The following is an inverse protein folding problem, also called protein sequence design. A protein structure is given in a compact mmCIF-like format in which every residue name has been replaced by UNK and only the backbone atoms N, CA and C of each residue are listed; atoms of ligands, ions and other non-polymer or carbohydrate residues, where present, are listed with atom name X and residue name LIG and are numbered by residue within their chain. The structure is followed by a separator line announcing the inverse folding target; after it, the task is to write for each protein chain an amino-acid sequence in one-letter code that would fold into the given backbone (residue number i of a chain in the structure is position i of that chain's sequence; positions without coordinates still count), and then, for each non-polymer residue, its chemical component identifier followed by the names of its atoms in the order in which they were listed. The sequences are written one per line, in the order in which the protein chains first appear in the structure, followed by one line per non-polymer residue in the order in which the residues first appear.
data_IF_933994021867
#
_entry.id   IF_933994021867
#
_cell.length_a   1.000
_cell.length_b   1.000
_cell.length_c   1.000
_cell.angle_alpha   90.00
_cell.angle_beta   90.00
_cell.angle_gamma   90.00
#
_symmetry.space_group_name_H-M   'P 1'
#
loop_
_entity.id
_entity.type
_entity.pdbx_description
1 polymer ?
#
# COMPACT_ATOMS: atom_id res chain seq x y z
N UNK A 1 0.79 -22.51 47.18
CA UNK A 1 2.19 -22.43 46.04
C UNK A 1 1.85 -22.64 44.92
N UNK A 2 1.45 -21.72 44.03
CA UNK A 2 0.60 -21.78 42.61
C UNK A 2 2.18 -22.16 41.28
N UNK A 3 1.84 -22.85 40.89
CA UNK A 3 3.03 -23.24 39.69
C UNK A 3 2.09 -22.89 38.44
N UNK A 4 2.76 -22.03 37.99
CA UNK A 4 2.69 -21.54 36.24
C UNK A 4 3.40 -22.21 35.52
N UNK A 5 3.31 -23.09 34.88
CA UNK A 5 3.78 -23.58 33.59
C UNK A 5 3.51 -22.47 32.36
N UNK A 6 4.22 -21.64 32.07
CA UNK A 6 4.46 -20.93 30.97
C UNK A 6 5.41 -21.53 30.28
N UNK A 7 5.17 -21.88 29.11
CA UNK A 7 6.30 -22.59 27.80
C UNK A 7 6.25 -20.94 27.43
N UNK A 8 7.55 -20.82 26.88
CA UNK A 8 8.39 -20.04 26.03
C UNK A 8 7.86 -19.75 24.81
N UNK A 9 6.74 -19.13 24.30
CA UNK A 9 6.32 -18.91 22.84
C UNK A 9 7.49 -18.38 22.33
N UNK A 10 8.12 -19.13 21.19
CA UNK A 10 9.01 -18.43 20.63
C UNK A 10 8.33 -17.20 19.57
N UNK A 11 9.25 -16.37 20.56
CA UNK A 11 9.15 -14.87 19.75
C UNK A 11 9.64 -15.58 17.76
N UNK A 12 9.04 -15.24 17.10
CA UNK A 12 9.85 -15.52 15.67
C UNK A 12 10.94 -14.33 15.74
N UNK A 13 11.82 -14.20 15.29
CA UNK A 13 12.81 -13.35 15.22
C UNK A 13 11.81 -12.89 13.95
N UNK A 14 11.85 -11.03 13.93
CA UNK A 14 11.82 -10.38 13.27
C UNK A 14 12.39 -10.57 11.93
N UNK A 15 12.04 -11.20 11.35
CA UNK A 15 13.14 -10.64 9.68
C UNK A 15 13.02 -9.33 9.37
N UNK A 16 13.89 -8.88 9.38
CA UNK A 16 14.90 -7.65 8.36
C UNK A 16 14.13 -7.91 7.40
N UNK A 17 13.11 -6.81 6.97
CA UNK A 17 12.55 -6.57 6.14
C UNK A 17 13.62 -6.14 4.86
N UNK A 18 13.13 -7.13 3.72
CA UNK A 18 14.41 -7.08 2.10
C UNK A 18 12.96 -6.89 1.29
N UNK A 19 13.80 -5.81 0.51
CA UNK A 19 13.47 -5.36 -0.64
C UNK A 19 13.24 -6.81 -1.91
N UNK A 20 12.16 -6.75 -2.26
CA UNK A 20 11.40 -7.68 -3.05
C UNK A 20 11.18 -6.65 -5.25
N UNK A 21 10.75 -5.70 -4.79
CA UNK A 21 10.54 -4.89 -6.42
C UNK A 21 9.98 -3.38 -5.69
N UNK A 22 10.16 -2.23 -6.79
CA UNK A 22 9.40 -1.46 -6.72
C UNK A 22 9.00 -1.30 -8.06
N UNK A 23 8.27 0.23 -8.23
CA UNK A 23 7.51 0.51 -9.79
C UNK A 23 7.62 2.13 -9.25
N UNK A 24 7.87 3.00 -10.45
CA UNK A 24 7.40 4.26 -10.16
C UNK A 24 6.96 4.90 -11.44
N UNK A 25 6.24 6.00 -11.73
CA UNK A 25 5.21 6.21 -12.81
C UNK A 25 4.90 7.72 -12.79
N UNK A 26 4.58 8.44 -13.88
CA UNK A 26 4.42 9.60 -14.15
C UNK A 26 3.42 9.47 -15.20
N UNK A 27 1.85 10.17 -14.49
CA UNK A 27 1.50 10.30 -16.35
C UNK A 27 0.38 11.90 -16.23
N UNK A 28 0.00 12.35 -17.46
CA UNK A 28 -0.70 13.18 -17.36
C UNK A 28 -2.33 13.35 -16.34
N UNK A 29 -2.70 13.61 -15.95
CA UNK A 29 -3.83 14.30 -14.95
C UNK A 29 -4.97 13.06 -15.77
N UNK A 30 -5.50 12.01 -14.81
CA UNK A 30 -6.52 10.63 -14.44
C UNK A 30 -7.45 10.80 -13.17
N UNK A 31 -8.53 10.20 -14.02
CA UNK A 31 -8.79 9.71 -12.49
C UNK A 31 -8.91 8.44 -12.23
N UNK A 32 -8.71 7.65 -13.25
CA UNK A 32 -7.97 6.17 -12.39
C UNK A 32 -6.83 5.88 -13.50
N UNK A 33 -6.02 4.89 -13.00
CA UNK A 33 -4.89 4.38 -13.44
C UNK A 33 -4.32 3.10 -12.94
N UNK A 34 -3.85 2.48 -13.60
CA UNK A 34 -3.10 1.25 -13.17
C UNK A 34 -1.28 1.23 -13.39
N UNK A 35 -0.74 0.30 -12.18
CA UNK A 35 0.60 -0.06 -12.00
C UNK A 35 0.78 -1.37 -12.13
N UNK A 36 1.46 -2.33 -12.97
CA UNK A 36 2.03 -3.60 -12.39
C UNK A 36 3.02 -3.80 -11.16
N UNK A 37 3.34 -4.16 -10.98
CA UNK A 37 4.24 -5.00 -9.81
C UNK A 37 4.41 -6.46 -10.93
N UNK A 38 5.29 -6.84 -11.12
CA UNK A 38 5.64 -8.09 -12.23
C UNK A 38 6.44 -9.10 -11.42
N UNK A 39 6.69 -8.49 -10.60
CA UNK A 39 7.77 -9.93 -9.90
C UNK A 39 6.11 -10.45 -8.95
N UNK A 40 6.58 -11.85 -8.60
CA UNK A 40 5.99 -12.01 -7.27
C UNK A 40 5.79 -11.58 -6.26
N UNK A 41 4.66 -11.04 -5.46
CA UNK A 41 4.16 -11.09 -3.92
C UNK A 41 4.23 -12.11 -3.01
N UNK A 42 5.12 -12.06 -2.41
CA UNK A 42 4.97 -13.65 -1.40
C UNK A 42 3.72 -13.09 -0.42
N UNK A 43 2.75 -14.52 0.67
CA UNK A 43 2.04 -13.99 1.48
C UNK A 43 2.91 -13.57 2.61
N UNK A 44 2.67 -12.19 3.24
CA UNK A 44 2.78 -11.45 4.45
C UNK A 44 3.79 -10.48 3.93
N UNK A 45 4.05 -10.42 2.80
CA UNK A 45 4.67 -9.33 1.94
C UNK A 45 4.11 -7.62 2.40
N UNK A 46 5.26 -7.06 2.84
CA UNK A 46 4.48 -5.25 2.96
C UNK A 46 4.40 -5.06 1.97
N UNK A 47 3.28 -4.43 1.24
CA UNK A 47 3.65 -3.40 0.65
C UNK A 47 3.29 -1.70 0.62
N UNK A 48 3.80 -0.93 0.11
CA UNK A 48 3.85 0.43 0.20
C UNK A 48 3.98 1.35 -0.94
N UNK A 49 3.41 2.23 -1.26
CA UNK A 49 2.95 3.43 -1.92
C UNK A 49 2.78 4.93 -1.38
N UNK A 50 3.15 5.74 -2.01
CA UNK A 50 3.27 7.45 -2.12
C UNK A 50 2.40 7.62 -3.47
N UNK A 51 1.18 7.85 -3.09
CA UNK A 51 0.27 8.54 -4.25
C UNK A 51 0.12 9.83 -4.44
N UNK A 52 0.58 10.58 -5.31
CA UNK A 52 0.00 11.77 -5.65
C UNK A 52 -0.90 12.50 -6.78
N UNK A 53 -2.42 12.98 -6.66
CA UNK A 53 -2.49 13.17 -7.76
C UNK A 53 -3.44 14.57 -7.66
N UNK A 54 -2.62 15.33 -8.79
CA UNK A 54 -2.64 16.99 -8.81
C UNK A 54 -4.64 17.37 -9.10
N UNK A 55 -4.60 17.75 -8.87
CA UNK A 55 -6.10 18.68 -8.72
C UNK A 55 -7.40 17.77 -8.87
N UNK A 56 -7.29 16.60 -7.92
CA UNK A 56 -8.35 15.30 -7.52
C UNK A 56 -9.08 16.43 -6.61
N UNK A 57 -10.36 15.57 -7.18
CA UNK A 57 -11.30 16.40 -6.20
C UNK A 57 -11.71 15.98 -5.31
N UNK A 58 -11.41 15.22 -4.37
CA UNK A 58 -11.14 13.98 -3.66
C UNK A 58 -9.95 13.51 -2.87
N UNK A 59 -9.92 12.47 -2.16
CA UNK A 59 -8.58 11.61 -1.79
C UNK A 59 -9.03 10.44 -3.01
N UNK A 60 -7.38 10.14 -3.39
CA UNK A 60 -6.99 9.23 -3.95
C UNK A 60 -7.37 7.67 -3.04
N UNK A 61 -8.22 6.51 -3.71
CA UNK A 61 -8.36 5.21 -3.51
C UNK A 61 -7.60 4.54 -4.34
N UNK A 62 -6.62 3.37 -3.18
CA UNK A 62 -5.89 2.72 -4.20
C UNK A 62 -6.01 1.32 -3.87
N UNK A 63 -6.41 0.11 -4.35
CA UNK A 63 -6.27 -1.17 -4.31
C UNK A 63 -5.36 -1.92 -5.22
N UNK A 64 -5.31 -3.17 -5.21
CA UNK A 64 -5.00 -4.24 -6.20
C UNK A 64 -5.72 -5.43 -6.43
N UNK A 65 -5.97 -5.83 -7.63
CA UNK A 65 -6.41 -7.06 -7.67
C UNK A 65 -6.54 -8.38 -7.10
N UNK A 66 -5.49 -8.44 -5.77
CA UNK A 66 -5.61 -10.00 -5.21
C UNK A 66 -6.16 -9.30 -3.67
N UNK A 67 -5.62 -7.95 -3.11
CA UNK A 67 -5.96 -7.53 -1.45
C UNK A 67 -7.09 -7.25 -1.64
N UNK A 68 -7.54 -6.24 -2.94
CA UNK A 68 -8.47 -5.24 -2.50
C UNK A 68 -8.22 -4.13 -1.95
N UNK A 69 -8.46 -2.82 -1.50
CA UNK A 69 -8.47 -1.74 -1.02
C UNK A 69 -7.11 -1.75 -0.04
N UNK A 70 -6.21 -0.75 0.03
CA UNK A 70 -5.08 -0.45 0.60
C UNK A 70 -5.74 0.26 2.33
N UNK A 71 -4.98 0.62 3.37
CA UNK A 71 -4.84 1.61 4.44
C UNK A 71 -4.34 2.50 3.64
N UNK A 72 -4.92 3.61 4.01
CA UNK A 72 -4.48 5.30 3.82
C UNK A 72 -3.77 5.84 5.44
N UNK A 73 -2.50 6.05 4.83
CA UNK A 73 -2.03 6.49 5.89
C UNK A 73 -2.41 8.29 6.19
N UNK A 74 -3.73 8.60 7.20
CA UNK A 74 -4.30 9.79 7.21
C UNK A 74 -3.31 11.10 7.97
N UNK A 75 -2.30 10.54 8.82
CA UNK A 75 -1.41 11.20 9.36
C UNK A 75 -0.21 11.51 8.28
N UNK A 76 -0.22 12.83 7.90
CA UNK A 76 0.98 12.94 7.42
C UNK A 76 0.14 13.36 5.48
N UNK A 77 -1.25 12.94 5.38
CA UNK A 77 -1.43 13.14 3.91
C UNK A 77 -1.25 14.91 3.48
N UNK A 78 -0.99 15.02 2.34
CA UNK A 78 -0.52 16.29 1.83
C UNK A 78 -1.95 17.11 0.70
N UNK A 79 -1.44 18.20 0.24
CA UNK A 79 -2.07 18.62 -0.82
C UNK A 79 -0.61 19.29 -1.01
N UNK A 80 -1.35 19.44 -2.85
CA UNK A 80 0.11 20.62 -3.46
C UNK A 80 0.62 21.83 -2.37
N UNK A 81 0.95 22.74 -3.24
CA UNK A 81 1.52 24.18 -2.37
C UNK A 81 0.61 25.12 -2.71
N UNK A 82 -0.19 24.79 -4.13
CA UNK A 82 -1.70 25.70 -4.11
C UNK A 82 -2.64 25.14 -3.43
N UNK A 83 -2.82 24.28 -2.53
CA UNK A 83 -3.87 23.82 -1.70
C UNK A 83 -4.73 23.00 -2.19
N UNK A 84 -4.30 22.34 -3.38
CA UNK A 84 -5.06 21.41 -4.41
C UNK A 84 -4.30 19.71 -4.45
N UNK A 85 -5.69 19.22 -5.07
CA UNK A 85 -5.27 17.74 -5.12
C UNK A 85 -4.63 16.96 -3.74
N UNK A 86 -4.62 15.51 -3.92
CA UNK A 86 -4.12 14.72 -2.88
C UNK A 86 -2.88 14.24 -2.94
N UNK A 87 -2.21 13.84 -1.81
CA UNK A 87 -1.17 13.71 -1.12
C UNK A 87 -0.75 12.66 -0.73
N UNK A 88 -0.76 10.93 -0.28
CA UNK A 88 -0.98 10.30 0.81
C UNK A 88 -0.50 9.29 0.42
N UNK A 89 0.22 8.38 1.70
CA UNK A 89 1.21 7.20 2.20
C UNK A 89 0.07 6.33 1.52
N UNK A 90 -0.21 4.75 1.31
CA UNK A 90 -0.41 3.96 1.16
C UNK A 90 0.15 2.86 1.88
N UNK A 91 -0.28 1.79 2.23
CA UNK A 91 0.36 0.26 2.50
C UNK A 91 -0.82 -0.99 2.51
N UNK A 92 -0.60 -1.93 2.25
CA UNK A 92 -0.82 -3.18 2.42
C UNK A 92 -0.08 -4.41 3.38
N UNK A 93 -0.39 -4.48 4.86
CA UNK A 93 0.31 -5.46 5.62
C UNK A 93 -0.40 -6.75 5.05
N UNK A 94 0.78 -7.72 5.56
CA UNK A 94 0.34 -9.31 5.41
C UNK A 94 -0.63 -9.55 3.98
N UNK A 95 -0.02 -9.05 2.79
CA UNK A 95 -0.27 -9.32 1.28
C UNK A 95 -0.93 -10.56 1.60
N UNK A 96 -1.75 -11.14 0.20
CA UNK A 96 -1.77 -12.30 -0.30
C UNK A 96 -0.71 -12.62 -1.32
N UNK A 97 -0.64 -13.77 -1.15
CA UNK A 97 0.39 -14.40 -2.70
C UNK A 97 -0.38 -13.93 -3.69
N UNK A 98 0.90 -13.41 -4.67
CA UNK A 98 0.28 -12.87 -6.05
C UNK A 98 1.61 -13.66 -6.98
N UNK A 99 1.53 -14.80 -7.32
CA UNK A 99 2.59 -15.34 -8.08
C UNK A 99 2.82 -14.75 -9.57
N UNK A 100 1.63 -14.51 -10.13
CA UNK A 100 1.85 -13.51 -11.45
C UNK A 100 2.51 -12.28 -11.15
N UNK A 101 2.24 -11.36 -9.93
CA UNK A 101 3.09 -10.27 -9.40
C UNK A 101 1.00 -9.39 -9.33
N UNK A 102 1.24 -8.14 -9.00
CA UNK A 102 0.23 -7.29 -8.82
C UNK A 102 -0.46 -6.48 -9.51
N UNK A 103 -1.76 -6.00 -9.67
CA UNK A 103 -1.95 -4.82 -10.83
C UNK A 103 -2.35 -3.67 -9.64
N UNK A 104 -1.57 -2.89 -9.36
CA UNK A 104 -2.41 -1.28 -8.23
C UNK A 104 -3.21 -0.54 -9.24
N UNK A 105 -4.10 -0.65 -8.87
CA UNK A 105 -5.44 0.59 -9.16
C UNK A 105 -5.47 1.46 -8.15
N UNK A 106 -5.10 3.14 -8.80
CA UNK A 106 -5.50 4.10 -8.19
C UNK A 106 -6.71 4.90 -8.54
N UNK A 107 -7.58 5.59 -8.02
CA UNK A 107 -8.51 6.13 -8.45
C UNK A 107 -9.07 7.62 -7.46
N UNK A 108 -9.61 8.70 -8.14
CA UNK A 108 -10.02 9.12 -7.52
C UNK A 108 -11.82 9.72 -7.89
N UNK A 109 -12.82 9.65 -6.67
CA UNK A 109 -13.91 9.55 -6.64
C UNK A 109 -14.10 11.46 -7.01
N UNK A 110 -15.00 11.53 -8.35
CA UNK A 110 -15.62 12.61 -9.09
C UNK A 110 -17.01 12.84 -8.19
N UNK A 111 -17.25 13.59 -6.76
CA UNK A 111 -18.44 14.01 -6.78
C UNK A 111 -18.83 14.45 -7.75
#
# INVERSE_FOLDING_TARGET
MIVALGAPFPHAALATPTFVQATAFSTARLSSYAIALTRPVAQGDLLVGWFSQYNAPGESQVSDNVNGAWTRVAAGALTFDDDTGDIALYYRENSRAAPGGLTITVSVSTT
#
